data_IF_265682649976
#
_entry.id   IF_265682649976
#
_cell.length_a   1.000
_cell.length_b   1.000
_cell.length_c   1.000
_cell.angle_alpha   90.00
_cell.angle_beta   90.00
_cell.angle_gamma   90.00
#
_symmetry.space_group_name_H-M   'P 1'
#
loop_
_entity.id
_entity.type
_entity.pdbx_description
1 polymer ?
#
# COMPACT_ATOMS: atom_id res chain seq x y z
N UNK A 1 -45.89 -9.55 -34.37
CA UNK A 1 -44.59 -10.40 -33.90
C UNK A 1 -43.40 -9.29 -33.88
N UNK A 2 -42.94 -8.65 -32.45
CA UNK A 2 -41.91 -8.21 -31.68
C UNK A 2 -41.20 -8.62 -32.54
N UNK A 3 -39.84 -8.58 -32.60
CA UNK A 3 -38.41 -8.93 -32.62
C UNK A 3 -37.81 -8.55 -30.88
N UNK A 4 -38.04 -9.47 -29.98
CA UNK A 4 -36.65 -9.25 -29.11
C UNK A 4 -35.31 -9.38 -29.09
N UNK A 5 -34.59 -8.00 -29.63
CA UNK A 5 -33.34 -7.86 -29.32
C UNK A 5 -32.52 -8.27 -28.23
N UNK A 6 -31.97 -9.15 -27.75
CA UNK A 6 -31.43 -9.91 -26.48
C UNK A 6 -29.82 -8.95 -26.68
N UNK A 7 -29.60 -7.75 -26.19
CA UNK A 7 -28.68 -7.08 -26.38
C UNK A 7 -27.68 -7.97 -25.14
N UNK A 8 -26.53 -8.35 -25.47
CA UNK A 8 -25.67 -9.13 -24.73
C UNK A 8 -24.86 -8.20 -24.35
N UNK A 9 -25.15 -7.99 -22.74
CA UNK A 9 -24.40 -7.03 -21.90
C UNK A 9 -23.35 -7.71 -21.60
N UNK A 10 -21.82 -7.28 -22.34
CA UNK A 10 -20.71 -7.73 -21.90
C UNK A 10 -20.48 -6.86 -20.42
N UNK A 11 -20.26 -7.52 -18.97
CA UNK A 11 -20.42 -6.61 -17.93
C UNK A 11 -19.05 -6.50 -18.18
N UNK A 12 -18.18 -5.55 -18.32
CA UNK A 12 -17.33 -4.87 -18.49
C UNK A 12 -17.54 -4.45 -16.26
N UNK A 13 -16.49 -5.16 -15.58
CA UNK A 13 -16.48 -5.33 -14.12
C UNK A 13 -16.16 -3.68 -14.05
N UNK A 14 -16.90 -2.95 -13.88
CA UNK A 14 -17.17 -1.45 -13.30
C UNK A 14 -18.46 -1.48 -12.69
N UNK A 15 -18.33 -2.40 -11.52
CA UNK A 15 -19.07 -2.70 -10.34
C UNK A 15 -20.23 -2.16 -10.56
N UNK A 16 -20.88 -2.43 -10.80
CA UNK A 16 -22.38 -2.25 -10.12
C UNK A 16 -21.85 -1.73 -8.40
N UNK A 17 -21.83 -0.95 -7.79
CA UNK A 17 -21.85 -0.26 -6.99
C UNK A 17 -23.62 -0.33 -6.11
N UNK A 18 -23.87 -1.77 -5.91
CA UNK A 18 -25.87 -1.57 -6.09
C UNK A 18 -25.43 -0.46 -4.38
N UNK A 19 -25.83 0.69 -4.33
CA UNK A 19 -26.15 1.25 -3.78
C UNK A 19 -27.57 0.97 -2.54
N UNK A 20 -27.40 -0.12 -2.21
CA UNK A 20 -27.78 -0.31 -0.82
C UNK A 20 -27.80 0.61 0.24
N UNK A 21 -29.01 1.74 0.26
CA UNK A 21 -29.57 2.53 0.82
C UNK A 21 -29.59 1.88 3.05
N UNK A 22 -28.36 2.67 3.59
CA UNK A 22 -28.76 2.07 4.39
C UNK A 22 -27.46 2.91 5.35
N UNK A 23 -28.10 4.01 6.23
CA UNK A 23 -26.86 4.42 7.46
C UNK A 23 -25.89 4.91 6.87
N UNK A 24 -25.87 6.32 7.22
CA UNK A 24 -24.34 7.14 7.59
C UNK A 24 -23.55 6.65 8.26
N UNK A 25 -22.81 5.54 7.82
CA UNK A 25 -21.38 5.40 8.82
C UNK A 25 -20.61 6.90 8.52
N UNK A 26 -20.25 7.59 9.64
CA UNK A 26 -19.71 8.98 9.73
C UNK A 26 -17.99 8.23 8.89
N UNK A 27 -18.21 8.77 7.63
CA UNK A 27 -17.10 8.35 7.23
C UNK A 27 -15.77 9.42 7.36
N UNK A 28 -14.88 8.57 7.84
CA UNK A 28 -13.89 9.06 8.87
C UNK A 28 -13.34 9.98 7.32
N UNK A 29 -13.46 10.97 7.52
CA UNK A 29 -12.55 12.29 6.63
C UNK A 29 -11.05 12.02 6.95
N UNK A 30 -11.29 12.16 5.48
CA UNK A 30 -9.38 11.98 5.29
C UNK A 30 -8.62 13.00 6.19
N UNK A 31 -7.92 12.44 7.07
CA UNK A 31 -7.11 13.51 7.86
C UNK A 31 -6.35 14.35 7.33
N UNK A 32 -6.52 15.43 7.50
CA UNK A 32 -5.97 16.64 6.61
C UNK A 32 -4.41 16.42 7.53
N UNK A 33 -3.45 17.16 6.84
CA UNK A 33 -1.99 16.57 7.11
C UNK A 33 -1.19 15.54 6.81
N UNK A 34 -1.66 14.13 6.36
CA UNK A 34 -0.60 13.70 5.44
C UNK A 34 -0.22 13.58 4.42
N UNK A 35 1.14 13.71 4.59
CA UNK A 35 1.92 13.72 3.45
C UNK A 35 1.67 12.99 2.30
N UNK A 36 1.02 12.00 2.12
CA UNK A 36 0.90 10.75 1.03
C UNK A 36 -0.57 10.47 1.64
N UNK A 37 -1.73 11.61 1.32
CA UNK A 37 -3.19 11.10 0.92
C UNK A 37 -3.66 11.77 0.16
N UNK A 38 -4.61 11.02 -0.34
CA UNK A 38 -5.26 11.31 -1.95
C UNK A 38 -6.00 12.68 -1.42
N UNK A 39 -6.14 13.32 -2.86
CA UNK A 39 -6.63 14.46 -2.66
C UNK A 39 -7.41 14.85 -4.89
N UNK A 40 -6.66 13.78 -5.32
CA UNK A 40 -7.45 14.25 -6.67
C UNK A 40 -6.76 13.03 -7.99
N UNK A 41 -6.75 12.85 -8.58
CA UNK A 41 -6.20 11.76 -9.79
C UNK A 41 -5.47 12.14 -10.37
N UNK A 42 -4.93 13.54 -10.03
CA UNK A 42 -3.66 14.47 -10.63
C UNK A 42 -2.73 13.07 -11.27
N UNK A 43 -2.06 12.45 -10.07
CA UNK A 43 -1.17 11.55 -10.23
C UNK A 43 -1.20 10.43 -11.19
N UNK A 44 -2.16 10.27 -11.50
CA UNK A 44 -3.03 8.69 -12.16
C UNK A 44 -2.57 9.25 -13.77
N UNK A 45 -1.05 8.41 -14.13
CA UNK A 45 -1.01 8.16 -15.77
C UNK A 45 -2.24 8.13 -16.82
N UNK A 46 -3.30 9.00 -16.75
CA UNK A 46 -4.59 8.55 -17.74
C UNK A 46 -4.93 8.28 -18.86
N UNK A 47 -3.88 8.80 -19.95
CA UNK A 47 -3.16 8.25 -21.17
C UNK A 47 -2.65 6.66 -21.15
N UNK A 48 -1.95 6.04 -20.04
CA UNK A 48 -1.39 4.74 -20.23
C UNK A 48 -2.13 3.67 -19.32
N UNK A 49 -3.21 4.59 -18.74
CA UNK A 49 -3.91 3.42 -17.96
C UNK A 49 -5.56 3.53 -18.03
N UNK A 50 -6.27 4.62 -19.04
CA UNK A 50 -7.13 4.47 -20.22
C UNK A 50 -7.41 4.11 -21.62
N UNK A 51 -7.87 3.36 -22.26
CA UNK A 51 -8.18 3.09 -23.69
C UNK A 51 -9.60 3.85 -24.03
N UNK A 52 -9.38 4.66 -24.45
CA UNK A 52 -11.27 5.16 -25.01
C UNK A 52 -11.73 4.31 -26.37
N UNK A 53 -11.02 3.77 -26.75
CA UNK A 53 -11.53 2.35 -27.87
C UNK A 53 -12.38 1.45 -26.86
N UNK A 54 -11.75 0.77 -25.81
CA UNK A 54 -12.70 -0.39 -25.19
C UNK A 54 -12.87 0.37 -24.21
N UNK A 55 -12.81 1.34 -23.27
CA UNK A 55 -13.31 1.96 -22.31
C UNK A 55 -12.78 1.36 -21.16
N UNK A 56 -11.89 0.43 -21.13
CA UNK A 56 -11.19 -0.22 -20.03
C UNK A 56 -10.24 0.57 -19.58
N UNK A 57 -9.44 0.48 -17.78
CA UNK A 57 -8.60 0.99 -17.47
C UNK A 57 -9.32 1.93 -15.91
N UNK A 58 -8.79 1.94 -14.82
CA UNK A 58 -8.61 2.31 -13.63
C UNK A 58 -7.50 3.11 -12.82
N UNK A 59 -8.00 4.93 -12.70
CA UNK A 59 -7.14 4.90 -12.00
C UNK A 59 -7.47 4.80 -10.05
N UNK A 60 -6.61 4.58 -9.01
CA UNK A 60 -6.43 3.70 -7.84
C UNK A 60 -5.94 4.63 -7.24
N UNK A 61 -6.05 4.64 -5.45
CA UNK A 61 -4.93 4.99 -4.72
C UNK A 61 -5.52 4.30 -3.35
N UNK A 62 -4.55 3.96 -2.78
CA UNK A 62 -4.71 2.84 -1.15
C UNK A 62 -3.99 3.96 -0.37
N UNK A 63 -4.49 4.54 0.90
CA UNK A 63 -4.01 5.17 1.79
C UNK A 63 -4.39 4.53 3.10
N UNK A 64 -2.84 3.56 3.70
CA UNK A 64 -3.20 2.78 4.85
C UNK A 64 -3.56 4.40 5.96
N UNK A 65 -4.25 3.78 6.73
CA UNK A 65 -4.88 4.62 7.88
C UNK A 65 -4.28 4.08 8.97
N UNK A 66 -4.44 2.58 9.34
CA UNK A 66 -3.69 2.49 10.51
C UNK A 66 -3.16 0.84 10.31
N UNK A 67 -2.63 0.38 10.52
CA UNK A 67 -1.43 -0.82 10.52
C UNK A 67 -0.54 -1.30 11.43
N UNK A 68 -0.32 -2.80 11.48
CA UNK A 68 0.43 -3.69 12.29
C UNK A 68 1.24 -4.49 11.41
N UNK A 69 2.40 -3.95 11.57
CA UNK A 69 3.30 -5.00 10.56
C UNK A 69 4.38 -6.00 11.25
N UNK A 70 4.68 -7.11 11.95
CA UNK A 70 5.52 -8.05 12.35
C UNK A 70 6.68 -8.68 11.36
N UNK A 71 7.45 -8.41 11.77
CA UNK A 71 9.07 -8.90 11.43
C UNK A 71 9.46 -9.62 12.08
N UNK A 72 9.81 -10.66 11.83
CA UNK A 72 10.58 -11.36 12.67
C UNK A 72 10.21 -10.80 14.84
N UNK A 73 11.38 -10.57 15.40
CA UNK A 73 10.59 -9.90 16.93
C UNK A 73 10.07 -9.02 16.71
N UNK A 74 9.97 -7.82 15.95
CA UNK A 74 9.67 -6.64 15.98
C UNK A 74 8.24 -6.34 15.41
N UNK A 75 7.59 -5.74 16.04
CA UNK A 75 6.03 -5.02 15.84
C UNK A 75 6.06 -3.73 15.67
N UNK A 76 6.14 -3.06 14.22
CA UNK A 76 6.09 -1.88 13.72
C UNK A 76 4.76 -1.30 13.31
N UNK A 77 4.21 -0.36 14.34
CA UNK A 77 2.81 0.70 13.83
C UNK A 77 3.12 1.09 12.87
N UNK A 78 1.99 0.96 11.78
CA UNK A 78 1.78 1.98 10.63
C UNK A 78 0.72 3.22 10.66
N UNK A 79 1.36 4.09 10.83
CA UNK A 79 0.14 5.77 11.09
C UNK A 79 0.11 6.13 9.71
N UNK A 80 -1.61 6.55 10.30
CA UNK A 80 -2.16 6.66 9.11
C UNK A 80 -1.22 7.80 8.42
N UNK A 81 -1.66 7.89 6.96
CA UNK A 81 -1.00 8.32 5.67
C UNK A 81 0.79 8.52 5.93
N UNK A 82 1.17 6.94 6.31
CA UNK A 82 2.35 6.41 5.98
C UNK A 82 2.79 5.30 5.11
N UNK A 83 2.15 5.25 4.70
CA UNK A 83 2.31 4.65 3.29
C UNK A 83 0.90 4.73 2.90
N UNK A 84 1.42 4.84 1.47
CA UNK A 84 -0.10 4.99 0.19
C UNK A 84 0.94 4.12 -1.24
N UNK A 85 -0.12 3.52 -1.25
CA UNK A 85 -0.08 3.22 -3.15
C UNK A 85 -0.99 3.91 -4.13
N UNK A 86 -0.51 4.36 -5.04
CA UNK A 86 -1.02 5.28 -5.99
C UNK A 86 -0.83 4.84 -7.83
N UNK A 87 -1.46 5.05 -8.11
CA UNK A 87 -1.69 4.63 -10.33
C UNK A 87 -2.68 4.20 -10.72
N UNK A 88 -2.75 3.15 -11.69
CA UNK A 88 -4.15 2.69 -11.97
C UNK A 88 -3.43 1.36 -12.77
N UNK A 89 -5.06 0.39 -13.22
CA UNK A 89 -4.63 -1.02 -13.81
C UNK A 89 -5.18 -0.52 -14.94
N UNK A 90 -4.34 -0.74 -15.89
CA UNK A 90 -4.66 -0.59 -17.33
C UNK A 90 -5.65 -2.01 -18.08
N UNK A 91 -5.51 -2.02 -19.15
CA UNK A 91 -6.76 -3.03 -19.83
C UNK A 91 -6.17 -4.28 -19.60
N UNK A 92 -5.18 -4.13 -19.85
CA UNK A 92 -4.11 -5.85 -19.75
C UNK A 92 -3.57 -6.01 -18.28
N UNK A 93 -4.32 -5.43 -17.14
CA UNK A 93 -4.40 -5.53 -16.14
C UNK A 93 -2.90 -5.17 -15.31
N UNK A 94 -2.25 -4.54 -16.27
CA UNK A 94 -1.05 -4.31 -15.42
C UNK A 94 -1.08 -2.76 -15.01
N UNK A 95 -0.46 -2.75 -13.22
CA UNK A 95 -0.35 -1.86 -12.77
C UNK A 95 0.64 -0.61 -13.13
N UNK A 96 0.37 0.34 -13.67
CA UNK A 96 0.88 2.05 -14.11
C UNK A 96 1.12 2.42 -12.94
N UNK A 97 2.42 2.29 -12.23
CA UNK A 97 2.98 3.90 -11.20
C UNK A 97 1.80 5.33 -11.39
N UNK A 98 2.08 6.03 -10.15
CA UNK A 98 1.55 7.15 -10.83
C UNK A 98 3.04 7.88 -11.28
N UNK A 99 2.70 9.04 -11.09
CA UNK A 99 4.11 9.71 -12.15
C UNK A 99 4.40 10.58 -11.11
N UNK A 100 5.10 10.37 -9.89
CA UNK A 100 5.36 10.95 -8.62
C UNK A 100 6.64 10.23 -8.45
N UNK A 101 7.07 11.33 -6.75
CA UNK A 101 8.49 10.66 -6.43
C UNK A 101 8.35 9.02 -5.53
N UNK A 102 7.57 8.38 -5.90
CA UNK A 102 6.98 6.82 -5.24
C UNK A 102 8.09 5.93 -6.38
N UNK A 103 8.44 4.96 -5.66
CA UNK A 103 8.81 3.35 -5.95
C UNK A 103 8.06 3.01 -6.53
N UNK A 104 7.63 2.65 -7.86
CA UNK A 104 6.85 1.77 -8.26
C UNK A 104 5.20 1.92 -8.34
N UNK A 105 5.05 3.53 -7.31
CA UNK A 105 3.76 4.04 -7.08
C UNK A 105 3.58 3.61 -5.36
N UNK A 106 4.65 3.47 -4.84
CA UNK A 106 4.84 2.84 -3.33
C UNK A 106 5.40 3.94 -3.25
N UNK A 107 4.99 4.72 -1.84
CA UNK A 107 5.31 5.96 -0.93
C UNK A 107 5.26 5.52 0.70
N UNK A 108 6.33 6.01 1.22
CA UNK A 108 6.57 5.38 2.47
C UNK A 108 7.32 6.81 2.96
N UNK A 109 6.39 7.06 4.14
CA UNK A 109 6.98 7.46 5.22
C UNK A 109 8.43 6.84 6.15
N UNK A 110 8.99 7.63 6.61
CA UNK A 110 9.91 6.86 7.74
C UNK A 110 9.03 6.48 9.04
N UNK A 111 9.25 4.97 9.69
CA UNK A 111 8.55 4.42 10.48
C UNK A 111 9.10 4.16 11.86
N UNK A 112 9.13 4.81 12.59
CA UNK A 112 10.23 4.14 14.09
C UNK A 112 9.94 2.67 14.34
N UNK A 113 11.10 2.20 14.46
CA UNK A 113 11.48 0.47 14.80
C UNK A 113 11.22 0.70 16.17
N UNK A 114 10.28 -0.17 16.96
CA UNK A 114 10.22 -0.19 18.50
C UNK A 114 11.39 -0.74 19.02
N UNK A 115 11.69 0.07 20.19
CA UNK A 115 13.17 -0.14 21.27
C UNK A 115 14.07 0.11 20.57
N UNK A 116 14.21 0.82 19.31
CA UNK A 116 15.53 1.45 18.60
C UNK A 116 16.53 0.09 18.47
N UNK A 117 17.81 0.74 18.72
CA UNK A 117 19.24 -0.27 18.34
C UNK A 117 18.93 -0.59 19.54
N UNK A 118 18.48 -0.97 20.68
CA UNK A 118 18.53 -0.95 22.13
C UNK A 118 18.11 -2.11 22.40
N UNK A 119 16.39 -2.24 22.03
CA UNK A 119 15.56 -2.93 22.26
C UNK A 119 14.58 -2.13 23.72
N UNK A 120 15.01 -1.06 24.32
CA UNK A 120 14.32 -0.42 25.12
C UNK A 120 13.39 0.82 24.70
N UNK A 121 12.31 0.93 25.29
CA UNK A 121 11.61 2.16 24.57
C UNK A 121 12.18 3.42 24.69
N UNK A 122 13.43 4.11 25.58
CA UNK A 122 13.90 5.00 25.60
C UNK A 122 14.64 5.37 24.52
N UNK A 123 14.98 3.98 23.53
CA UNK A 123 15.41 4.27 22.32
C UNK A 123 15.09 4.24 21.26
N UNK A 124 13.45 4.54 21.21
CA UNK A 124 12.73 4.08 20.02
C UNK A 124 12.45 6.32 19.48
N UNK A 125 12.85 6.77 19.99
CA UNK A 125 12.58 8.62 19.26
C UNK A 125 13.42 9.23 19.23
N UNK A 126 14.64 9.02 20.13
CA UNK A 126 15.76 10.23 19.60
C UNK A 126 17.12 9.46 20.13
N UNK A 127 17.78 10.66 19.23
CA UNK A 127 18.93 10.05 19.43
C UNK A 127 19.91 9.18 18.41
N UNK A 128 21.20 8.93 18.86
CA UNK A 128 21.98 7.65 17.90
C UNK A 128 21.45 6.07 17.67
N UNK A 129 20.32 6.10 18.74
CA UNK A 129 20.24 4.68 19.29
C UNK A 129 18.86 4.03 18.27
N UNK A 130 17.87 5.30 17.98
CA UNK A 130 16.64 5.61 17.37
C UNK A 130 16.89 4.92 15.55
N UNK A 131 16.33 3.81 15.53
CA UNK A 131 16.05 3.42 14.07
C UNK A 131 14.84 3.68 13.14
N UNK A 132 14.96 4.15 12.25
CA UNK A 132 13.61 4.53 11.03
C UNK A 132 14.13 3.57 10.01
N UNK A 133 12.47 2.86 9.63
CA UNK A 133 12.49 2.27 9.32
C UNK A 133 11.43 2.62 7.26
N UNK A 134 12.47 2.62 6.27
CA UNK A 134 10.89 3.02 5.09
C UNK A 134 10.63 1.89 3.97
N UNK A 135 9.59 1.52 4.05
CA UNK A 135 9.47 0.64 3.08
C UNK A 135 9.75 1.28 1.31
N UNK A 136 10.17 0.35 0.96
CA UNK A 136 10.77 0.41 -0.47
C UNK A 136 10.24 -0.56 -1.84
N UNK A 137 9.12 -0.05 -2.20
CA UNK A 137 8.82 -1.09 -3.62
C UNK A 137 10.30 -1.78 -4.53
N UNK A 138 10.29 -2.58 -4.44
CA UNK A 138 11.66 -3.34 -5.60
C UNK A 138 11.01 -3.56 -6.90
N UNK A 139 10.12 -3.87 -7.01
CA UNK A 139 9.43 -4.21 -8.92
C UNK A 139 7.62 -3.69 -8.69
N UNK A 140 7.18 -3.42 -9.86
CA UNK A 140 5.60 -3.26 -9.88
C UNK A 140 4.76 -3.89 -8.66
N UNK A 141 3.77 -3.56 -8.28
CA UNK A 141 2.77 -4.35 -7.02
C UNK A 141 2.09 -4.72 -8.46
N UNK A 142 1.34 -5.93 -8.23
CA UNK A 142 0.38 -6.80 -8.66
C UNK A 142 -1.21 -6.39 -8.10
N UNK A 143 -1.33 -5.95 -8.82
CA UNK A 143 -3.21 -5.56 -8.15
C UNK A 143 -4.37 -6.16 -8.75
N UNK A 144 -4.73 -7.20 -8.03
CA UNK A 144 -5.94 -7.74 -8.69
C UNK A 144 -7.48 -6.99 -8.30
N UNK A 145 -7.65 -6.49 -9.28
CA UNK A 145 -8.97 -5.29 -9.12
C UNK A 145 -10.41 -5.97 -8.74
N UNK A 146 -10.57 -6.95 -8.74
CA UNK A 146 -11.36 -7.54 -8.61
C UNK A 146 -11.84 -7.97 -7.24
N UNK A 147 -10.68 -8.99 -6.69
CA UNK A 147 -10.28 -8.96 -5.57
C UNK A 147 -9.96 -8.28 -4.38
N UNK A 148 -9.72 -7.13 -5.40
CA UNK A 148 -8.79 -5.96 -4.15
C UNK A 148 -7.52 -6.11 -3.57
N UNK A 149 -6.76 -7.66 -3.76
CA UNK A 149 -5.93 -8.29 -3.23
C UNK A 149 -4.69 -7.06 -4.28
N UNK A 150 -3.18 -7.20 -2.89
CA UNK A 150 -2.19 -6.65 -3.94
C UNK A 150 -0.71 -7.45 -3.66
N UNK A 151 -0.32 -7.88 -4.07
CA UNK A 151 1.40 -8.58 -4.25
C UNK A 151 2.01 -7.43 -4.43
N UNK A 152 3.09 -7.31 -3.14
CA UNK A 152 3.57 -6.21 -3.34
C UNK A 152 5.44 -6.45 -2.27
N UNK A 153 6.27 -6.35 -3.62
CA UNK A 153 7.82 -6.97 -3.34
C UNK A 153 8.43 -5.93 -2.85
N UNK A 154 8.80 -5.67 -1.36
CA UNK A 154 9.68 -4.62 -0.93
C UNK A 154 10.81 -5.11 -0.21
N UNK A 155 11.50 -4.12 -0.03
CA UNK A 155 12.47 -3.85 1.10
C UNK A 155 12.51 -3.48 2.24
N UNK A 156 12.68 -2.81 3.14
CA UNK A 156 13.01 -2.15 4.10
C UNK A 156 14.25 -1.40 4.57
N UNK A 157 14.14 0.09 3.85
CA UNK A 157 15.28 0.47 4.07
C UNK A 157 15.54 0.99 5.65
N UNK A 158 16.29 0.65 6.32
CA UNK A 158 16.47 1.30 7.76
C UNK A 158 17.75 2.10 7.70
N UNK A 159 17.48 3.56 8.88
CA UNK A 159 17.92 4.82 8.69
C UNK A 159 18.82 5.09 10.03
N UNK A 160 19.97 5.27 10.25
CA UNK A 160 20.15 5.49 11.33
C UNK A 160 21.53 5.55 11.57
N UNK A 161 22.21 6.94 12.05
CA UNK A 161 23.98 7.04 12.06
C UNK A 161 24.78 6.39 12.12
N UNK A 162 24.34 5.26 12.63
CA UNK A 162 25.84 3.73 12.75
C UNK A 162 24.98 2.96 11.63
N UNK A 163 24.27 2.68 11.01
CA UNK A 163 23.94 1.92 10.17
C UNK A 163 24.48 2.07 8.85
N UNK A 164 24.58 3.41 9.07
CA UNK A 164 24.77 4.05 7.38
C UNK A 164 23.62 3.91 6.07
N UNK A 165 23.76 4.41 5.33
CA UNK A 165 23.00 5.21 3.95
C UNK A 165 22.34 3.77 3.38
N UNK A 166 23.11 2.31 3.72
CA UNK A 166 22.94 1.29 2.53
C UNK A 166 22.33 0.05 3.45
N UNK A 167 22.02 0.29 4.54
CA UNK A 167 21.02 -0.47 5.23
C UNK A 167 19.76 -1.01 4.94
N UNK A 168 19.69 -2.69 4.51
CA UNK A 168 18.16 -2.84 3.91
C UNK A 168 17.96 -4.49 4.96
N UNK A 169 16.91 -4.91 4.99
CA UNK A 169 16.01 -6.03 5.32
C UNK A 169 15.21 -6.12 3.79
N UNK A 170 15.93 -7.42 3.24
CA UNK A 170 15.51 -7.69 1.82
C UNK A 170 16.38 -6.96 0.67
N UNK A 171 16.27 -7.52 -0.49
CA UNK A 171 17.20 -6.94 -1.12
C UNK A 171 15.81 -7.09 -2.69
N UNK A 172 16.94 -6.11 -3.88
CA UNK A 172 15.56 -6.81 -5.30
C UNK A 172 15.96 -8.10 -5.57
N UNK A 173 16.98 -8.62 -5.65
CA UNK A 173 17.04 -9.96 -5.41
C UNK A 173 16.13 -11.43 -4.56
N UNK A 174 16.22 -10.45 -3.63
CA UNK A 174 15.26 -11.83 -2.12
C UNK A 174 14.76 -10.56 -1.59
N UNK A 175 13.28 -10.18 -2.02
CA UNK A 175 12.85 -9.33 -1.55
C UNK A 175 11.58 -9.86 -0.69
N UNK A 176 11.08 -9.26 0.77
CA UNK A 176 10.04 -9.30 1.07
C UNK A 176 9.06 -9.24 0.16
N UNK A 177 7.73 -10.52 0.07
CA UNK A 177 6.82 -11.03 -0.77
C UNK A 177 5.65 -10.67 0.11
N UNK A 178 4.76 -9.56 -0.16
CA UNK A 178 3.70 -9.29 0.97
C UNK A 178 2.26 -10.02 -0.31
N UNK A 179 1.53 -10.41 0.01
CA UNK A 179 0.38 -10.94 -0.26
C UNK A 179 -0.67 -10.68 0.31
N UNK A 180 -1.38 -9.52 -0.03
CA UNK A 180 -2.18 -8.59 0.75
C UNK A 180 -3.48 -9.40 0.34
N UNK A 181 -4.31 -9.43 1.23
CA UNK A 181 -5.62 -10.50 1.17
C UNK A 181 -6.66 -9.32 1.49
N UNK A 182 -7.61 -9.19 0.44
CA UNK A 182 -8.74 -8.46 1.31
C UNK A 182 -9.89 -9.56 2.50
N UNK A 183 -9.63 -8.53 3.70
CA UNK A 183 -10.47 -9.32 4.73
C UNK A 183 -12.00 -9.07 4.67
N UNK A 184 -12.00 -7.46 4.73
CA UNK A 184 -13.57 -6.45 4.66
C UNK A 184 -13.75 -5.43 3.75
N UNK A 185 -14.23 -4.84 2.67
CA UNK A 185 -14.17 -3.91 1.94
C UNK A 185 -14.94 -2.80 2.76
N UNK A 186 -15.64 -3.55 3.25
CA UNK A 186 -16.70 -2.00 4.27
C UNK A 186 -17.31 -1.53 3.71
N UNK A 187 -18.01 -0.67 3.73
CA UNK A 187 -18.86 0.15 2.58
C UNK A 187 -18.29 1.04 1.95
N UNK A 188 -18.70 0.91 0.44
CA UNK A 188 -18.59 2.30 -0.75
C UNK A 188 -18.88 3.49 -0.58
N UNK A 189 -18.82 4.44 -0.86
CA UNK A 189 -18.82 5.89 -0.54
C UNK A 189 -18.73 6.57 -2.01
N UNK A 190 -19.18 7.53 -2.00
CA UNK A 190 -18.48 8.61 -3.31
C UNK A 190 -17.44 9.31 -3.02
N UNK A 191 -16.64 9.86 -3.99
CA UNK A 191 -15.69 10.22 -3.34
C UNK A 191 -15.97 12.39 -3.03
N UNK A 192 -16.41 12.23 -4.12
CA UNK A 192 -17.07 14.00 -4.00
C UNK A 192 -18.22 14.11 -2.63
N UNK A 193 -18.32 12.85 -2.29
CA UNK A 193 -18.65 13.45 -0.44
C UNK A 193 -18.02 13.98 0.24
N UNK A 194 -16.34 13.53 0.60
CA UNK A 194 -15.99 14.09 1.00
C UNK A 194 -15.16 14.88 0.54
N UNK A 195 -14.37 14.87 -1.21
CA UNK A 195 -13.65 15.70 -1.75
C UNK A 195 -14.41 16.52 -3.27
N UNK A 196 -14.81 17.45 -2.67
CA UNK A 196 -16.09 18.02 -3.93
C UNK A 196 -15.40 18.11 -4.59
N UNK A 197 -15.99 17.53 -6.42
CA UNK A 197 -15.72 17.91 -7.51
C UNK A 197 -14.81 16.73 -7.94
N UNK A 198 -14.06 15.40 -6.61
CA UNK A 198 -13.64 14.96 -7.59
C UNK A 198 -14.37 13.16 -7.65
N UNK A 199 -14.54 12.85 -9.13
CA UNK A 199 -14.77 11.75 -8.85
C UNK A 199 -14.59 10.22 -8.59
N UNK A 200 -15.59 9.35 -8.70
CA UNK A 200 -14.86 7.94 -8.31
C UNK A 200 -15.73 7.29 -6.67
N UNK A 201 -15.25 5.95 -6.47
CA UNK A 201 -15.56 5.52 -5.31
C UNK A 201 -14.26 5.86 -3.88
N UNK A 202 -14.70 5.27 -3.20
CA UNK A 202 -14.13 5.14 -1.84
C UNK A 202 -14.60 3.88 -1.20
N UNK A 203 -13.79 3.13 -0.66
CA UNK A 203 -14.01 2.07 0.96
C UNK A 203 -13.25 2.60 1.80
N UNK A 204 -13.15 3.14 2.59
CA UNK A 204 -12.43 4.35 3.82
C UNK A 204 -12.29 3.46 4.54
N UNK A 205 -12.70 1.93 4.89
CA UNK A 205 -11.84 1.22 5.86
C UNK A 205 -11.97 -0.41 5.35
N UNK A 206 -11.19 -0.14 4.52
CA UNK A 206 -10.83 -1.15 3.76
C UNK A 206 -10.04 -2.17 4.38
N UNK A 207 -9.84 -3.14 5.22
CA UNK A 207 -8.87 -4.41 5.97
C UNK A 207 -8.29 -5.31 4.78
N UNK A 208 -6.93 -5.64 4.85
CA UNK A 208 -6.27 -5.95 4.32
C UNK A 208 -5.46 -6.86 5.47
N UNK A 209 -4.76 -8.68 4.87
CA UNK A 209 -3.68 -8.56 5.60
C UNK A 209 -3.24 -10.39 4.67
N UNK A 210 -1.57 -9.74 5.14
CA UNK A 210 -0.67 -10.89 4.71
C UNK A 210 -0.01 -11.75 5.63
N UNK A 211 0.06 -12.78 5.63
CA UNK A 211 0.73 -13.68 6.54
C UNK A 211 1.72 -14.74 5.94
N UNK A 212 2.21 -15.18 6.73
CA UNK A 212 3.41 -16.50 6.24
C UNK A 212 4.20 -15.74 5.03
N UNK A 213 4.60 -14.87 5.19
CA UNK A 213 5.81 -14.22 4.21
C UNK A 213 7.36 -14.51 4.54
N UNK A 214 8.21 -14.56 4.24
CA UNK A 214 9.37 -14.86 4.80
C UNK A 214 9.88 -13.61 4.72
N UNK A 215 11.09 -13.27 5.73
CA UNK A 215 11.46 -12.34 5.72
C UNK A 215 13.21 -12.36 5.59
N UNK A 216 14.12 -11.47 4.62
CA UNK A 216 15.93 -12.07 4.36
C UNK A 216 16.27 -11.38 5.84
N UNK A 217 17.48 -11.70 5.79
CA UNK A 217 17.81 -11.14 6.79
C UNK A 217 19.27 -9.73 5.91
N UNK A 218 19.35 -8.91 7.06
CA UNK A 218 19.81 -7.55 6.71
C UNK A 218 21.30 -7.87 6.34
N UNK A 219 21.42 -6.53 5.12
CA UNK A 219 22.67 -6.23 4.79
C UNK A 219 22.77 -5.03 4.06
N UNK A 220 24.29 -4.83 4.20
CA UNK A 220 24.78 -3.61 3.96
C UNK A 220 25.02 -2.52 5.28
N UNK A 221 24.73 -2.91 6.88
CA UNK A 221 24.45 -2.13 7.69
C UNK A 221 26.07 -1.83 8.53
N UNK A 222 26.03 -0.73 8.92
CA UNK A 222 27.55 -0.49 8.85
C UNK A 222 28.52 -0.14 7.88
N UNK A 223 29.60 -0.46 8.14
CA UNK A 223 30.80 -0.10 7.38
C UNK A 223 31.00 -1.54 6.54
N UNK A 224 31.03 -1.57 5.21
CA UNK A 224 31.16 -3.19 4.95
C UNK A 224 30.04 -4.29 5.16
N UNK A 225 29.06 -3.69 5.99
CA UNK A 225 27.87 -4.40 6.33
C UNK A 225 28.40 -5.43 7.84
N UNK A 226 29.28 -4.90 8.44
CA UNK A 226 29.81 -5.35 9.62
C UNK A 226 28.61 -5.54 11.12
N UNK A 227 27.45 -4.27 10.89
CA UNK A 227 26.41 -4.44 11.98
C UNK A 227 25.40 -5.12 11.23
N UNK A 228 25.47 -6.11 9.73
CA UNK A 228 24.28 -6.81 9.68
C UNK A 228 23.77 -8.55 10.99
N UNK A 229 24.71 -8.73 11.28
CA UNK A 229 24.68 -9.50 12.65
C UNK A 229 23.64 -9.06 13.72
N UNK A 230 24.35 -7.65 14.22
CA UNK A 230 23.34 -6.68 15.08
C UNK A 230 21.97 -6.73 14.69
N UNK A 231 21.69 -6.53 13.56
CA UNK A 231 20.48 -6.36 13.11
C UNK A 231 18.96 -7.44 13.32
N UNK A 232 20.17 -8.37 12.23
CA UNK A 232 19.63 -10.06 12.08
C UNK A 232 19.29 -10.31 13.45
N UNK A 233 19.92 -10.28 14.85
CA UNK A 233 20.03 -10.60 15.81
C UNK A 233 18.81 -10.03 16.44
N UNK A 234 18.98 -8.37 16.22
CA UNK A 234 17.26 -7.69 17.05
C UNK A 234 16.50 -7.75 16.77
N UNK A 235 15.85 -8.12 15.43
CA UNK A 235 15.23 -8.38 14.64
C UNK A 235 15.32 -9.72 14.23
N UNK A 236 15.57 -10.70 14.64
CA UNK A 236 15.09 -12.29 14.75
C UNK A 236 15.19 -12.46 13.08
N UNK A 237 15.91 -12.05 12.31
CA UNK A 237 16.53 -12.18 11.05
C UNK A 237 17.61 -13.40 10.84
N UNK A 238 17.64 -14.04 9.42
CA UNK A 238 16.49 -14.00 8.47
C UNK A 238 15.39 -15.10 9.45
N UNK A 239 13.82 -14.56 8.83
CA UNK A 239 12.49 -15.23 9.93
C UNK A 239 11.88 -15.63 8.57
N UNK A 240 11.81 -17.18 8.69
CA UNK A 240 11.24 -17.62 8.20
C UNK A 240 9.43 -17.75 8.16
N UNK A 241 8.41 -18.19 7.14
CA UNK A 241 6.66 -17.28 6.79
C UNK A 241 6.26 -17.79 8.27
N UNK A 242 6.15 -18.58 9.11
CA UNK A 242 5.47 -18.75 10.45
C UNK A 242 5.78 -17.19 11.50
N UNK A 243 4.71 -16.70 11.70
CA UNK A 243 4.71 -15.47 12.65
C UNK A 243 5.05 -14.17 11.65
N UNK A 244 5.36 -13.88 10.78
CA UNK A 244 5.42 -13.15 9.97
C UNK A 244 3.97 -12.03 9.63
N UNK A 245 3.30 -10.74 9.94
CA UNK A 245 2.03 -10.53 9.39
C UNK A 245 2.25 -9.32 9.32
N UNK A 246 1.44 -9.10 8.00
CA UNK A 246 1.34 -7.05 8.04
C UNK A 246 -0.83 -7.30 7.92
N UNK A 247 -1.19 -6.29 8.91
CA UNK A 247 -2.65 -6.50 8.98
C UNK A 247 -3.14 -4.91 8.94
N UNK A 248 -3.69 -4.19 7.93
CA UNK A 248 -4.09 -2.93 7.75
C UNK A 248 -5.05 -2.43 7.42
N UNK A 249 -5.67 -1.37 8.07
CA UNK A 249 -7.12 -0.75 7.29
C UNK A 249 -6.73 0.55 6.54
N UNK A 250 -7.62 0.75 5.42
CA UNK A 250 -6.93 1.65 4.30
C UNK A 250 -8.27 2.47 3.95
N UNK A 251 -7.96 3.39 3.19
CA UNK A 251 -8.62 3.96 2.33
C UNK A 251 -8.31 3.67 1.13
N UNK A 252 -9.56 3.20 -0.03
CA UNK A 252 -9.06 2.31 -1.37
C UNK A 252 -9.60 3.13 -2.07
N UNK A 253 -9.54 4.28 -2.93
CA UNK A 253 -9.87 5.19 -3.93
C UNK A 253 -9.48 4.79 -5.08
N UNK A 254 -11.05 4.66 -6.10
CA UNK A 254 -11.11 4.33 -7.48
C UNK A 254 -11.61 4.77 -8.29
N UNK A 255 -11.33 5.30 -9.48
CA UNK A 255 -12.11 5.87 -10.71
C UNK A 255 -11.78 5.47 -11.92
N UNK A 256 -13.20 4.62 -12.60
CA UNK A 256 -13.16 4.38 -14.09
C UNK A 256 -12.52 5.59 -14.59
N UNK A 257 -11.41 5.09 -16.34
CA UNK A 257 -11.02 6.49 -16.76
C UNK A 257 -11.80 7.24 -17.58
N UNK A 258 -13.05 6.50 -17.58
CA UNK A 258 -13.82 7.42 -18.15
C UNK A 258 -14.74 8.47 -18.03
N UNK A 259 -14.39 8.31 -16.16
CA UNK A 259 -15.09 9.17 -15.13
C UNK A 259 -13.59 10.46 -15.57
N UNK A 260 -12.85 10.01 -15.77
CA UNK A 260 -11.39 11.11 -15.71
C UNK A 260 -10.86 11.81 -17.34
N UNK A 261 -11.73 11.49 -17.95
CA UNK A 261 -11.27 11.65 -19.65
C UNK A 261 -12.13 12.86 -19.83
#
# INVERSE_FOLDING_TARGET
VKKLMTRSVILGAATALALVGGGVADAAAPVSGAKYDFKNWDTCQLDKVYDPGTGVGTCMTVVIRDGTMRVGSLNVQIPDGSLMIAGGVAQDQVFVPAANDGKFGVYSKSLSVPGGALGTSSAEDFGPTAIQATVEAVALPVVDPYNLGVQLPVRLKLSNSLLGNNCYIGSTSNPIRLSLALQDAGAAQWISDTVPGVPGGVWPQATHKATNFAVPGATGCGLFGSLNWAVNQRAGLPSGGSGNSLSTTSSVYNAAGWELS
#
